data_IF_589564964151
#
_entry.id   IF_589564964151
#
_cell.length_a   1.000
_cell.length_b   1.000
_cell.length_c   1.000
_cell.angle_alpha   90.00
_cell.angle_beta   90.00
_cell.angle_gamma   90.00
#
_symmetry.space_group_name_H-M   'P 1'
#
loop_
_entity.id
_entity.type
_entity.pdbx_description
1 polymer ?
#
# COMPACT_ATOMS: atom_id res chain seq x y z
N UNK A 1 14.06 7.02 -8.17
CA UNK A 1 12.50 6.68 -9.20
C UNK A 1 12.92 6.17 -10.61
N UNK A 2 12.29 5.01 -11.02
CA UNK A 2 12.21 5.17 -12.66
C UNK A 2 10.79 4.95 -13.29
N UNK A 3 10.50 6.05 -14.43
CA UNK A 3 10.10 6.44 -14.88
C UNK A 3 9.63 6.04 -16.63
N UNK A 4 8.24 5.80 -16.51
CA UNK A 4 7.74 5.27 -17.68
C UNK A 4 7.09 6.11 -18.78
N UNK A 5 7.25 6.08 -20.18
CA UNK A 5 6.05 6.95 -20.31
C UNK A 5 4.62 6.99 -20.76
N UNK A 6 4.60 6.10 -19.88
CA UNK A 6 2.57 5.67 -19.97
C UNK A 6 1.85 5.06 -21.20
N UNK A 7 1.23 5.19 -21.38
CA UNK A 7 -0.03 4.35 -22.02
C UNK A 7 -0.51 5.45 -23.50
N UNK A 8 -1.26 5.35 -23.91
CA UNK A 8 -2.16 6.44 -25.40
C UNK A 8 -2.46 7.52 -24.57
N UNK A 9 -3.01 7.69 -23.24
CA UNK A 9 -3.44 9.29 -22.76
C UNK A 9 -2.16 9.70 -22.35
N UNK A 10 -0.84 9.26 -22.23
CA UNK A 10 0.73 9.44 -21.93
C UNK A 10 0.48 10.84 -22.41
N UNK A 11 1.56 11.83 -22.08
CA UNK A 11 2.16 13.08 -23.13
C UNK A 11 2.85 12.96 -23.94
N UNK A 12 3.32 12.11 -24.07
CA UNK A 12 4.44 11.34 -25.21
C UNK A 12 3.53 10.96 -26.24
N UNK A 13 3.26 9.73 -26.22
CA UNK A 13 1.94 8.82 -26.91
C UNK A 13 0.66 9.55 -27.67
N UNK A 14 0.02 10.76 -26.77
CA UNK A 14 -1.00 11.21 -26.91
C UNK A 14 -0.46 12.35 -27.87
N UNK A 15 0.70 12.43 -28.24
CA UNK A 15 1.40 14.20 -29.04
C UNK A 15 1.74 13.11 -30.10
N UNK A 16 2.33 11.95 -30.48
CA UNK A 16 2.00 10.84 -31.08
C UNK A 16 1.22 10.78 -32.05
N UNK A 17 0.00 10.02 -31.30
CA UNK A 17 -1.00 9.91 -32.00
C UNK A 17 -1.81 11.42 -32.43
N UNK A 18 -1.82 12.46 -32.21
CA UNK A 18 -1.64 13.46 -33.11
C UNK A 18 -0.93 13.90 -33.68
N UNK A 19 0.08 13.59 -34.08
CA UNK A 19 0.64 13.60 -35.99
C UNK A 19 1.94 14.80 -34.99
N UNK A 20 1.66 15.09 -33.57
CA UNK A 20 2.83 15.86 -33.30
C UNK A 20 4.35 15.39 -32.96
N UNK A 21 4.76 14.77 -33.52
CA UNK A 21 5.87 14.26 -33.47
C UNK A 21 7.30 15.25 -32.79
N UNK A 22 7.40 16.42 -33.18
CA UNK A 22 7.92 17.57 -32.58
C UNK A 22 7.43 17.38 -31.30
N UNK A 23 6.93 17.64 -30.46
CA UNK A 23 6.54 17.88 -29.39
C UNK A 23 6.26 16.93 -28.40
N UNK A 24 6.40 15.09 -28.96
CA UNK A 24 6.60 14.03 -28.52
C UNK A 24 7.50 14.29 -27.87
N UNK A 25 8.70 14.57 -28.91
CA UNK A 25 10.37 14.45 -28.74
C UNK A 25 10.45 15.12 -27.93
N UNK A 26 9.82 16.78 -27.41
CA UNK A 26 10.55 17.41 -26.67
C UNK A 26 10.16 17.15 -25.75
N UNK A 27 8.85 16.95 -24.74
CA UNK A 27 8.74 15.66 -23.84
C UNK A 27 9.23 15.05 -23.31
N UNK A 28 9.32 14.03 -24.11
CA UNK A 28 10.20 12.56 -23.29
C UNK A 28 11.52 13.52 -23.00
N UNK A 29 12.55 13.88 -24.00
CA UNK A 29 13.88 14.58 -23.53
C UNK A 29 14.03 15.37 -22.26
N UNK A 30 12.75 16.35 -21.84
CA UNK A 30 12.15 16.73 -21.03
C UNK A 30 11.95 15.73 -19.61
N UNK A 31 11.19 14.33 -19.75
CA UNK A 31 11.20 13.62 -18.46
C UNK A 31 12.47 13.28 -18.31
N UNK A 32 13.79 12.32 -19.75
CA UNK A 32 14.21 12.13 -18.96
C UNK A 32 15.46 12.98 -18.52
N UNK A 33 15.51 14.54 -18.98
CA UNK A 33 16.10 15.31 -17.81
C UNK A 33 15.60 15.26 -16.28
N UNK A 34 14.94 15.34 -16.39
CA UNK A 34 13.77 15.11 -14.64
C UNK A 34 14.13 14.18 -14.38
N UNK A 35 14.23 12.99 -14.85
CA UNK A 35 14.40 11.30 -14.41
C UNK A 35 16.06 11.46 -13.78
N UNK A 36 16.51 12.17 -14.89
CA UNK A 36 17.99 11.44 -14.96
C UNK A 36 18.38 10.55 -15.82
N UNK A 37 19.38 10.45 -15.93
CA UNK A 37 20.12 9.69 -17.06
C UNK A 37 19.86 7.39 -16.36
N UNK A 38 19.23 7.43 -17.19
CA UNK A 38 19.00 5.45 -17.08
C UNK A 38 17.46 5.91 -16.46
N UNK A 39 16.66 6.20 -15.79
CA UNK A 39 15.67 6.26 -15.26
C UNK A 39 14.25 6.76 -15.97
N UNK A 40 14.30 7.11 -16.86
CA UNK A 40 13.58 7.35 -17.66
C UNK A 40 13.08 6.50 -19.14
N UNK A 41 11.87 5.43 -19.25
CA UNK A 41 12.24 4.82 -20.48
C UNK A 41 10.43 4.83 -21.00
N UNK A 42 10.57 4.45 -22.44
CA UNK A 42 9.85 4.70 -23.56
C UNK A 42 9.15 3.57 -23.70
N UNK A 43 7.55 3.81 -22.91
CA UNK A 43 6.74 3.01 -23.13
C UNK A 43 6.14 2.08 -24.10
N UNK A 44 5.88 1.17 -24.46
CA UNK A 44 5.27 0.64 -25.39
C UNK A 44 4.51 -0.60 -25.10
N UNK A 45 3.36 -0.43 -25.73
CA UNK A 45 2.30 -1.24 -25.77
C UNK A 45 1.27 -1.53 -27.29
N UNK A 46 0.93 -3.02 -27.15
CA UNK A 46 0.23 -3.26 -28.04
C UNK A 46 -0.90 -4.34 -27.55
N UNK A 47 -2.26 -3.47 -27.82
CA UNK A 47 -3.59 -4.51 -27.79
C UNK A 47 -4.54 -4.86 -29.03
N UNK A 48 -3.92 -4.95 -30.13
CA UNK A 48 -4.20 -5.27 -31.68
C UNK A 48 -4.39 -3.86 -32.21
N UNK A 49 -4.65 -2.34 -31.87
CA UNK A 49 -4.98 -1.45 -32.01
C UNK A 49 -4.29 -0.60 -33.45
N UNK A 50 -4.54 -0.49 -34.26
CA UNK A 50 -4.35 0.22 -35.92
C UNK A 50 -2.91 1.10 -35.50
N UNK A 51 -4.00 2.18 -34.59
CA UNK A 51 -3.43 3.34 -34.04
C UNK A 51 -1.86 2.72 -33.50
N UNK A 52 -1.68 2.01 -32.59
CA UNK A 52 -0.99 1.82 -31.75
C UNK A 52 0.61 1.08 -32.23
N UNK A 53 0.31 0.49 -33.64
CA UNK A 53 1.70 -0.15 -34.69
C UNK A 53 2.39 1.09 -35.15
N UNK A 54 1.39 2.15 -35.54
CA UNK A 54 2.30 3.40 -35.97
C UNK A 54 3.06 3.87 -34.98
N UNK A 55 2.16 4.44 -33.57
CA UNK A 55 2.45 4.83 -32.20
C UNK A 55 4.08 4.06 -31.84
N UNK A 56 3.95 3.16 -31.76
CA UNK A 56 5.15 2.63 -31.50
C UNK A 56 6.26 3.08 -32.32
N UNK A 57 6.23 2.51 -33.53
CA UNK A 57 6.89 2.75 -34.46
C UNK A 57 7.93 4.36 -34.42
N UNK A 58 6.88 5.03 -33.78
CA UNK A 58 7.50 6.77 -33.69
C UNK A 58 8.46 7.02 -32.35
N UNK A 59 7.90 6.04 -31.41
CA UNK A 59 8.45 5.85 -29.94
C UNK A 59 9.71 5.94 -30.18
N UNK A 60 9.67 4.25 -30.74
CA UNK A 60 10.78 4.12 -31.27
C UNK A 60 12.06 5.07 -31.65
N UNK A 61 11.42 5.66 -33.16
CA UNK A 61 12.28 6.51 -33.34
C UNK A 61 12.56 7.79 -32.50
N UNK A 62 11.66 7.96 -31.66
CA UNK A 62 12.17 9.24 -30.65
C UNK A 62 13.52 8.60 -29.38
N UNK A 63 13.30 7.29 -29.12
CA UNK A 63 14.10 6.72 -28.14
C UNK A 63 15.66 6.46 -29.08
N UNK A 64 15.34 6.07 -30.04
CA UNK A 64 16.66 6.35 -30.60
C UNK A 64 17.62 7.17 -31.16
N UNK A 65 16.55 8.51 -31.31
CA UNK A 65 17.04 10.43 -31.44
C UNK A 65 17.74 10.34 -30.41
N UNK A 66 16.80 10.03 -28.99
CA UNK A 66 17.46 10.72 -28.10
C UNK A 66 18.09 10.17 -26.95
N UNK A 67 18.04 9.01 -27.45
CA UNK A 67 18.96 7.92 -26.44
C UNK A 67 18.26 7.43 -25.33
N UNK A 68 17.48 7.33 -25.38
CA UNK A 68 16.51 7.16 -24.40
C UNK A 68 15.83 5.46 -24.65
N UNK A 69 16.17 4.66 -23.63
CA UNK A 69 15.76 2.95 -23.68
C UNK A 69 14.47 2.75 -23.73
N UNK A 70 13.75 1.86 -24.50
CA UNK A 70 12.33 1.62 -24.82
C UNK A 70 12.33 0.30 -23.59
N UNK A 71 10.21 0.19 -23.05
CA UNK A 71 10.42 -0.89 -22.33
C UNK A 71 8.83 -1.02 -22.59
N UNK A 72 8.50 -2.37 -22.88
CA UNK A 72 7.20 -3.29 -22.71
C UNK A 72 6.15 -3.82 -21.63
N UNK A 73 5.01 -2.81 -22.27
CA UNK A 73 4.34 -3.23 -20.82
C UNK A 73 2.63 -4.03 -21.40
N UNK A 74 1.70 -4.25 -20.94
CA UNK A 74 0.16 -4.67 -21.35
C UNK A 74 -0.65 -3.71 -20.64
N UNK A 75 -0.38 -3.25 -19.86
CA UNK A 75 -1.61 -1.78 -19.33
C UNK A 75 -2.44 -3.34 -18.31
N UNK A 76 -1.86 -3.81 -17.48
CA UNK A 76 -3.10 -4.81 -16.84
C UNK A 76 -4.01 -4.16 -16.12
N UNK A 77 -5.50 -4.64 -16.49
CA UNK A 77 -6.59 -4.49 -15.72
C UNK A 77 -7.02 -5.69 -14.90
N UNK A 78 -7.05 -6.66 -15.12
CA UNK A 78 -7.22 -7.78 -14.82
C UNK A 78 -6.51 -9.28 -15.07
N UNK A 79 -6.90 -10.20 -14.54
CA UNK A 79 -5.99 -11.17 -14.47
C UNK A 79 -6.15 -12.64 -15.59
N UNK A 80 -7.15 -12.61 -16.21
CA UNK A 80 -7.36 -13.94 -17.55
C UNK A 80 -8.34 -12.63 -18.58
N UNK A 81 -8.32 -13.12 -19.96
CA UNK A 81 -8.66 -12.74 -20.90
C UNK A 81 -10.26 -12.49 -20.67
N UNK A 82 -10.99 -13.64 -20.21
CA UNK A 82 -12.38 -13.95 -19.94
C UNK A 82 -12.59 -13.01 -19.27
N UNK A 83 -12.09 -12.47 -18.01
CA UNK A 83 -11.90 -11.81 -16.99
C UNK A 83 -12.68 -10.09 -17.62
N UNK A 84 -12.57 -10.02 -18.73
CA UNK A 84 -13.15 -8.48 -19.45
C UNK A 84 -14.12 -8.07 -19.25
N UNK A 85 -15.81 -8.97 -19.63
CA UNK A 85 -16.36 -8.86 -19.27
C UNK A 85 -16.60 -8.17 -17.72
N UNK A 86 -16.09 -8.82 -16.37
CA UNK A 86 -16.47 -8.25 -14.92
C UNK A 86 -15.95 -7.07 -15.49
N UNK A 87 -14.60 -6.78 -15.84
CA UNK A 87 -14.06 -5.72 -15.68
C UNK A 87 -15.23 -4.56 -15.74
N UNK A 88 -15.61 -4.92 -17.51
CA UNK A 88 -16.53 -4.18 -17.89
C UNK A 88 -17.71 -3.64 -17.20
N UNK A 89 -18.16 -4.82 -16.36
CA UNK A 89 -19.35 -4.54 -15.23
C UNK A 89 -18.95 -3.61 -14.25
N UNK A 90 -17.92 -4.02 -13.69
CA UNK A 90 -16.86 -2.72 -12.72
C UNK A 90 -16.92 -1.43 -13.38
N UNK A 91 -16.59 -1.29 -14.08
CA UNK A 91 -16.44 0.33 -14.84
C UNK A 91 -17.83 0.96 -14.94
N UNK A 92 -18.93 0.12 -15.52
CA UNK A 92 -20.69 0.36 -15.46
C UNK A 92 -20.37 1.23 -13.87
N UNK A 93 -20.15 0.26 -12.98
CA UNK A 93 -20.67 0.65 -11.55
C UNK A 93 -20.08 2.03 -11.18
N UNK A 94 -18.77 2.06 -11.51
CA UNK A 94 -17.81 3.07 -10.87
C UNK A 94 -18.27 3.98 -11.34
N UNK A 95 -18.71 4.29 -12.85
CA UNK A 95 -19.17 5.46 -13.08
C UNK A 95 -20.67 5.47 -13.38
N UNK A 96 -21.48 5.13 -12.79
CA UNK A 96 -22.58 5.08 -12.99
C UNK A 96 -23.70 4.99 -13.89
N UNK A 97 -23.01 3.79 -14.69
CA UNK A 97 -23.60 3.47 -16.42
C UNK A 97 -23.98 2.28 -15.89
N UNK A 98 -24.98 1.95 -17.51
CA UNK A 98 -25.72 0.56 -17.57
C UNK A 98 -24.63 0.38 -18.54
N UNK A 99 -24.95 -1.11 -18.35
CA UNK A 99 -23.72 -1.92 -19.71
C UNK A 99 -24.53 -2.02 -21.09
N UNK A 100 -25.93 -1.72 -20.78
CA UNK A 100 -26.86 -1.27 -22.38
C UNK A 100 -25.93 0.27 -22.60
N UNK A 101 -25.71 0.73 -22.11
CA UNK A 101 -25.76 2.44 -22.53
C UNK A 101 -24.19 2.78 -23.14
N UNK A 102 -24.50 3.22 -24.21
CA UNK A 102 -23.42 3.18 -25.53
C UNK A 102 -22.51 4.11 -25.38
N UNK A 103 -22.43 5.14 -24.29
CA UNK A 103 -21.48 5.97 -24.15
C UNK A 103 -20.98 5.76 -23.07
N UNK A 104 -21.22 4.38 -22.37
CA UNK A 104 -20.23 3.81 -21.22
C UNK A 104 -19.23 4.03 -21.52
N UNK A 105 -18.09 4.22 -20.33
CA UNK A 105 -16.85 3.71 -20.45
C UNK A 105 -16.76 2.00 -20.72
N UNK A 106 -15.60 2.12 -21.78
CA UNK A 106 -15.34 0.54 -22.20
C UNK A 106 -14.05 0.73 -23.07
N UNK A 107 -13.22 -0.11 -22.36
CA UNK A 107 -11.77 -0.79 -22.92
C UNK A 107 -11.83 -1.03 -24.57
N UNK A 108 -11.05 -0.76 -25.33
CA UNK A 108 -11.56 -1.15 -27.25
C UNK A 108 -11.31 -2.95 -27.52
N UNK A 109 -10.39 -3.38 -26.66
CA UNK A 109 -10.09 -4.64 -26.70
C UNK A 109 -10.48 -5.35 -25.27
N UNK A 110 -10.05 -7.01 -25.41
CA UNK A 110 -10.20 -7.72 -24.04
C UNK A 110 -8.73 -8.02 -24.13
N UNK A 111 -7.44 -7.35 -24.78
CA UNK A 111 -6.29 -7.67 -24.36
C UNK A 111 -5.57 -6.90 -23.11
N UNK A 112 -6.06 -5.94 -22.61
CA UNK A 112 -5.62 -6.23 -20.74
C UNK A 112 -5.36 -6.90 -19.15
N UNK A 113 -4.97 -8.16 -20.27
CA UNK A 113 -5.07 -9.07 -18.95
C UNK A 113 -3.52 -9.16 -19.19
N UNK A 114 -3.25 -10.07 -18.25
CA UNK A 114 -1.97 -10.07 -17.64
C UNK A 114 -1.50 -11.63 -18.64
N UNK A 115 -0.95 -11.14 -19.35
CA UNK A 115 -0.50 -11.64 -20.58
C UNK A 115 1.03 -12.65 -20.45
N UNK A 116 0.84 -13.57 -20.34
CA UNK A 116 2.15 -14.58 -20.59
C UNK A 116 3.78 -14.44 -21.05
N UNK A 117 4.65 -14.62 -20.51
CA UNK A 117 5.71 -14.26 -21.32
C UNK A 117 5.88 -14.54 -22.98
N UNK A 118 5.91 -16.03 -23.09
CA UNK A 118 5.54 -15.92 -24.55
C UNK A 118 4.40 -15.32 -25.79
N UNK A 119 3.48 -15.06 -24.96
CA UNK A 119 2.52 -13.79 -25.93
C UNK A 119 2.94 -12.18 -25.72
N UNK A 120 3.95 -11.88 -24.54
CA UNK A 120 4.51 -10.53 -24.93
C UNK A 120 5.56 -10.58 -25.67
N UNK A 121 6.89 -11.69 -25.96
CA UNK A 121 8.12 -11.86 -26.78
C UNK A 121 7.34 -11.88 -28.31
N UNK A 122 6.21 -12.77 -28.60
CA UNK A 122 5.82 -12.46 -29.86
C UNK A 122 5.44 -11.08 -30.02
N UNK A 123 4.55 -10.60 -29.29
CA UNK A 123 3.76 -9.05 -29.60
C UNK A 123 5.07 -7.96 -30.21
N UNK A 124 6.21 -8.33 -29.11
CA UNK A 124 7.25 -7.59 -29.63
C UNK A 124 8.87 -8.29 -30.02
N UNK A 125 8.41 -9.27 -31.00
CA UNK A 125 9.66 -9.91 -31.91
C UNK A 125 10.78 -8.80 -32.76
N UNK A 126 9.67 -7.28 -33.17
CA UNK A 126 10.60 -6.61 -34.05
C UNK A 126 11.45 -5.81 -32.76
N UNK A 127 10.86 -5.42 -31.63
CA UNK A 127 11.81 -4.60 -30.58
C UNK A 127 12.20 -5.90 -29.29
N UNK A 128 13.08 -6.50 -29.38
CA UNK A 128 12.96 -7.55 -28.06
C UNK A 128 13.76 -6.83 -27.24
N UNK A 129 14.30 -5.59 -27.42
CA UNK A 129 15.05 -5.13 -26.20
C UNK A 129 13.79 -4.38 -25.22
N UNK A 130 12.59 -3.89 -25.57
CA UNK A 130 11.88 -3.22 -24.49
C UNK A 130 11.14 -4.32 -23.66
N UNK A 131 11.28 -6.19 -24.13
CA UNK A 131 11.08 -6.68 -23.27
C UNK A 131 12.34 -7.09 -22.21
N UNK A 132 13.72 -7.35 -22.29
CA UNK A 132 15.06 -7.23 -22.10
C UNK A 132 14.43 -6.20 -20.91
N UNK A 133 14.58 -4.65 -20.91
CA UNK A 133 14.31 -3.75 -20.66
C UNK A 133 13.24 -4.08 -19.35
N UNK A 134 12.59 -4.82 -19.42
CA UNK A 134 11.50 -5.31 -17.98
C UNK A 134 12.37 -5.65 -16.85
N UNK A 135 12.97 -6.96 -17.48
CA UNK A 135 13.81 -7.71 -16.55
C UNK A 135 15.25 -6.73 -16.16
N UNK A 136 15.86 -5.80 -16.81
CA UNK A 136 17.02 -4.59 -16.10
C UNK A 136 15.94 -3.73 -15.26
N UNK A 137 14.62 -3.80 -15.74
CA UNK A 137 13.80 -2.56 -14.73
C UNK A 137 13.48 -3.68 -13.20
N UNK A 138 13.20 -4.21 -13.26
CA UNK A 138 12.72 -5.43 -11.96
C UNK A 138 14.39 -5.41 -11.19
N UNK A 139 14.68 -6.00 -11.93
CA UNK A 139 16.43 -6.25 -11.20
C UNK A 139 16.95 -5.09 -10.44
N UNK A 140 17.11 -3.85 -10.57
CA UNK A 140 17.13 -2.45 -10.12
C UNK A 140 15.68 -1.91 -8.67
N UNK A 141 15.03 -2.74 -8.90
CA UNK A 141 13.49 -2.58 -8.14
C UNK A 141 14.15 -3.05 -7.05
N UNK A 142 14.56 -2.22 -5.84
CA UNK A 142 14.89 -3.06 -4.96
C UNK A 142 14.32 -1.86 -3.84
N UNK A 143 13.23 -2.35 -2.78
CA UNK A 143 12.47 -2.04 -1.70
C UNK A 143 12.32 -2.81 -0.81
N UNK A 144 13.36 -2.04 0.61
CA UNK A 144 12.86 -2.45 2.11
C UNK A 144 11.85 -2.23 2.60
N UNK A 145 10.98 -3.24 2.92
CA UNK A 145 9.83 -2.91 4.10
C UNK A 145 9.77 -3.46 5.09
N UNK A 146 10.09 -2.94 6.35
CA UNK A 146 9.92 -3.34 8.00
C UNK A 146 8.21 -3.95 7.84
N UNK A 147 8.40 -5.16 8.28
CA UNK A 147 7.09 -5.61 8.66
C UNK A 147 6.65 -5.65 10.13
N UNK A 148 8.17 -5.49 10.69
CA UNK A 148 8.44 -6.92 11.65
C UNK A 148 8.72 -5.81 13.10
N UNK A 149 9.08 -4.34 12.77
CA UNK A 149 9.31 -3.32 13.58
C UNK A 149 7.86 -2.73 14.22
N UNK A 150 7.86 -2.50 15.19
CA UNK A 150 7.17 -1.80 15.67
C UNK A 150 7.35 -0.43 16.16
N UNK A 151 6.37 0.50 15.19
CA UNK A 151 6.86 2.05 15.30
C UNK A 151 5.73 3.03 16.56
N UNK A 152 5.96 2.50 17.28
CA UNK A 152 5.00 3.08 18.18
C UNK A 152 5.48 4.71 18.78
N UNK A 153 4.38 5.10 18.85
CA UNK A 153 4.42 6.92 19.25
C UNK A 153 5.50 6.60 20.83
N UNK A 154 6.16 7.86 20.97
CA UNK A 154 6.53 8.08 22.55
C UNK A 154 5.67 8.14 23.55
N UNK A 155 5.65 7.59 24.74
CA UNK A 155 4.41 8.34 25.89
C UNK A 155 5.16 8.64 26.81
N UNK A 156 4.45 9.93 27.05
CA UNK A 156 5.38 10.56 27.98
C UNK A 156 4.87 10.10 29.35
N UNK A 157 6.16 9.82 30.18
CA UNK A 157 6.23 9.37 31.50
C UNK A 157 6.77 10.96 32.26
N UNK A 158 6.76 11.04 33.47
CA UNK A 158 7.46 12.03 34.58
C UNK A 158 8.73 11.35 34.60
N UNK A 159 9.87 12.50 34.79
CA UNK A 159 11.01 11.87 34.26
C UNK A 159 11.66 10.69 35.84
N UNK A 160 11.21 10.26 36.80
CA UNK A 160 11.22 9.39 37.77
C UNK A 160 10.79 8.18 37.44
N UNK A 161 10.33 7.59 36.25
CA UNK A 161 9.83 6.91 35.44
C UNK A 161 10.37 6.52 33.93
N UNK A 162 10.81 5.20 33.87
CA UNK A 162 10.66 4.57 32.28
C UNK A 162 9.20 4.00 32.34
N UNK A 163 8.84 3.62 31.16
CA UNK A 163 8.15 3.22 30.62
C UNK A 163 7.26 1.73 31.42
N UNK A 164 7.98 1.52 31.48
CA UNK A 164 7.75 -0.25 32.41
C UNK A 164 7.56 0.04 33.69
N UNK A 165 8.41 1.04 34.63
CA UNK A 165 8.29 1.41 36.12
C UNK A 165 6.91 2.09 36.09
N UNK A 166 6.63 3.14 35.04
CA UNK A 166 5.24 3.95 34.90
C UNK A 166 4.46 3.00 34.38
N UNK A 167 4.60 1.52 34.04
CA UNK A 167 3.35 0.94 33.84
C UNK A 167 2.94 0.03 34.71
N UNK A 168 4.23 -0.17 35.34
CA UNK A 168 3.58 -1.28 36.79
C UNK A 168 2.99 -0.37 37.76
N UNK A 169 3.69 0.87 38.19
CA UNK A 169 2.70 1.89 39.13
C UNK A 169 1.30 1.78 39.14
N UNK A 170 1.12 2.29 37.67
CA UNK A 170 0.14 2.71 37.20
C UNK A 170 -1.46 1.23 37.28
N UNK A 171 -0.14 -0.48 37.18
CA UNK A 171 -1.29 -1.19 37.18
C UNK A 171 -1.32 -1.73 38.67
N UNK A 172 -0.51 -1.44 39.29
CA UNK A 172 -0.60 -1.84 40.64
C UNK A 172 -1.93 -0.64 41.56
N UNK A 173 -1.50 0.46 41.02
CA UNK A 173 -3.00 1.23 41.46
C UNK A 173 -4.37 0.93 40.89
N UNK A 174 -4.25 0.38 39.55
CA UNK A 174 -5.74 0.02 39.12
C UNK A 174 -6.21 -0.81 39.96
N UNK A 175 -5.45 -1.86 40.14
CA UNK A 175 -5.59 -3.18 40.82
C UNK A 175 -6.13 -3.10 42.03
N UNK A 176 -5.55 -2.24 42.63
CA UNK A 176 -6.05 -1.81 44.33
C UNK A 176 -7.53 -1.36 43.67
N UNK A 177 -7.64 -0.34 43.09
CA UNK A 177 -9.11 0.09 42.99
C UNK A 177 -10.45 -1.10 42.65
N UNK A 178 -9.34 -1.76 41.88
CA UNK A 178 -10.65 -2.63 41.45
C UNK A 178 -10.93 -3.77 42.79
N UNK A 179 -10.13 -3.84 43.89
CA UNK A 179 -10.45 -4.75 45.21
C UNK A 179 -10.83 -3.98 45.82
N UNK A 180 -10.90 -3.10 45.96
CA UNK A 180 -11.82 -2.16 46.52
C UNK A 180 -13.58 -2.00 46.34
N UNK A 181 -13.55 -2.35 44.89
CA UNK A 181 -14.59 -2.35 43.75
C UNK A 181 -15.85 -4.02 44.10
N UNK A 182 -14.51 -4.83 44.19
CA UNK A 182 -14.66 -6.14 44.72
C UNK A 182 -15.14 -6.41 46.05
N UNK A 183 -14.20 -5.94 46.54
CA UNK A 183 -15.25 -5.65 48.12
C UNK A 183 -16.58 -5.24 48.34
N UNK A 184 -16.20 -4.32 47.75
CA UNK A 184 -17.90 -3.62 47.96
C UNK A 184 -19.00 -4.10 47.47
N UNK A 185 -18.55 -4.95 46.22
CA UNK A 185 -19.80 -5.66 45.62
C UNK A 185 -19.61 -7.44 46.68
N UNK A 186 -19.15 -7.74 47.62
CA UNK A 186 -19.20 -8.48 48.17
C UNK A 186 -18.72 -10.00 47.40
N UNK A 187 -17.89 -9.43 46.58
CA UNK A 187 -17.29 -11.04 45.48
C UNK A 187 -16.01 -11.27 46.74
N UNK A 188 -15.82 -12.56 47.17
CA UNK A 188 -14.88 -13.43 46.97
C UNK A 188 -13.48 -13.15 45.94
N UNK A 189 -12.12 -12.29 46.41
CA UNK A 189 -11.36 -13.15 46.01
C UNK A 189 -9.72 -13.39 46.68
N UNK A 190 -8.42 -13.90 45.76
CA UNK A 190 -7.48 -13.99 46.64
C UNK A 190 -6.54 -12.75 46.23
N UNK A 191 -6.03 -12.02 47.28
CA UNK A 191 -4.53 -10.96 46.96
C UNK A 191 -3.53 -11.59 45.82
N UNK A 192 -3.06 -12.59 46.40
CA UNK A 192 -2.00 -13.46 46.09
C UNK A 192 -1.99 -13.69 44.78
N UNK A 193 -3.13 -14.24 44.28
CA UNK A 193 -3.47 -14.73 43.24
C UNK A 193 -3.14 -13.52 41.93
N UNK A 194 -4.36 -12.60 42.20
CA UNK A 194 -4.12 -11.50 41.36
C UNK A 194 -2.69 -10.49 41.48
N UNK A 195 -1.98 -10.51 42.27
CA UNK A 195 -0.27 -10.18 42.25
C UNK A 195 0.13 -11.08 41.90
N UNK A 196 0.26 -12.04 42.34
CA UNK A 196 1.30 -13.02 41.35
C UNK A 196 1.44 -12.85 39.55
N UNK A 197 -0.27 -12.62 38.99
CA UNK A 197 -0.57 -13.55 37.72
C UNK A 197 -0.43 -11.42 37.34
N UNK A 198 -0.68 -10.56 37.93
CA UNK A 198 0.30 -9.05 37.75
C UNK A 198 1.43 -9.36 37.13
N UNK A 199 2.05 -9.74 38.17
CA UNK A 199 3.72 -9.57 37.73
C UNK A 199 4.20 -10.70 36.89
N UNK A 200 3.62 -11.79 36.83
CA UNK A 200 4.17 -12.61 35.43
C UNK A 200 3.63 -11.57 34.07
N UNK A 201 2.73 -11.14 34.15
CA UNK A 201 1.82 -10.82 32.88
C UNK A 201 2.70 -9.06 32.47
N UNK A 202 3.57 -8.52 33.26
CA UNK A 202 3.92 -7.19 33.46
C UNK A 202 5.48 -7.92 32.92
N UNK A 203 5.47 -8.96 33.81
CA UNK A 203 7.09 -9.32 32.85
C UNK A 203 7.02 -9.67 31.65
N UNK A 204 6.09 -10.39 31.12
CA UNK A 204 5.72 -10.57 29.66
C UNK A 204 5.91 -9.20 28.89
N UNK A 205 5.14 -8.03 29.19
CA UNK A 205 5.03 -7.02 28.90
C UNK A 205 6.32 -6.57 28.11
N UNK A 206 7.06 -6.46 29.48
CA UNK A 206 8.34 -5.77 29.73
C UNK A 206 8.97 -6.22 28.15
N UNK A 207 9.44 -7.85 28.76
CA UNK A 207 10.32 -8.31 27.46
C UNK A 207 9.62 -8.51 26.06
N UNK A 208 8.67 -8.20 25.68
CA UNK A 208 8.24 -7.76 24.78
C UNK A 208 8.00 -6.45 23.81
N UNK A 209 8.52 -5.75 24.75
CA UNK A 209 8.29 -4.12 24.47
C UNK A 209 7.26 -3.42 23.58
N UNK A 210 6.36 -4.10 24.84
CA UNK A 210 4.75 -3.59 24.87
C UNK A 210 4.44 -2.32 25.88
N UNK A 211 5.01 -1.39 26.78
CA UNK A 211 4.59 -0.80 28.24
C UNK A 211 4.09 -0.32 27.26
N UNK A 212 4.89 1.08 26.38
CA UNK A 212 4.13 1.93 25.85
C UNK A 212 2.83 2.05 25.11
N UNK A 213 2.47 0.69 24.77
CA UNK A 213 1.07 0.42 23.90
C UNK A 213 0.20 0.42 24.91
N UNK A 214 0.42 -0.36 26.38
CA UNK A 214 -0.92 -0.28 27.38
C UNK A 214 -0.49 0.87 27.97
N UNK A 215 -0.05 2.17 27.98
CA UNK A 215 0.14 3.14 28.13
C UNK A 215 -0.80 4.18 27.60
N UNK A 216 -0.50 3.98 26.24
CA UNK A 216 -1.10 4.54 25.44
C UNK A 216 -2.86 4.46 26.08
N UNK A 217 -2.83 3.20 25.42
CA UNK A 217 -4.46 2.48 25.45
C UNK A 217 -5.11 3.36 26.66
N UNK A 218 -4.48 2.75 28.18
CA UNK A 218 -4.90 2.99 29.21
C UNK A 218 -5.19 4.56 29.09
N UNK A 219 -4.66 5.72 28.53
CA UNK A 219 -4.75 7.10 29.22
C UNK A 219 -5.74 7.50 27.93
N UNK A 220 -6.11 7.14 26.88
CA UNK A 220 -7.04 7.59 26.21
C UNK A 220 -8.50 6.86 26.14
N UNK A 221 -8.52 5.86 27.15
CA UNK A 221 -9.83 5.43 27.92
C UNK A 221 -9.76 6.00 29.10
N UNK A 222 -9.29 6.42 29.83
CA UNK A 222 -8.85 6.95 31.06
C UNK A 222 -9.85 8.63 30.50
N UNK A 223 -8.80 8.98 29.61
CA UNK A 223 -9.39 10.79 28.90
C UNK A 223 -10.62 10.22 28.28
N UNK A 224 -11.12 9.08 27.45
CA UNK A 224 -12.62 9.45 27.68
C UNK A 224 -13.41 8.82 28.41
N UNK A 225 -13.33 8.22 29.59
CA UNK A 225 -14.29 8.10 30.77
C UNK A 225 -14.25 9.76 31.66
N UNK A 226 -13.25 10.27 31.54
CA UNK A 226 -13.19 11.47 32.57
C UNK A 226 -13.88 12.36 31.72
N UNK A 227 -14.02 12.40 30.63
CA UNK A 227 -15.33 13.40 29.53
C UNK A 227 -16.78 12.80 28.97
N UNK A 228 -16.83 12.16 29.85
CA UNK A 228 -18.09 11.25 29.45
C UNK A 228 -18.38 10.66 28.09
N UNK A 229 -17.13 10.31 27.37
CA UNK A 229 -17.06 9.72 26.20
C UNK A 229 -17.17 8.18 26.31
N UNK A 230 -18.26 7.37 25.91
CA UNK A 230 -18.89 6.39 25.80
C UNK A 230 -17.72 5.37 25.30
N UNK A 231 -16.92 4.24 26.06
CA UNK A 231 -15.95 3.02 25.64
C UNK A 231 -16.69 1.76 25.88
N UNK A 232 -16.51 1.03 24.99
CA UNK A 232 -17.18 -0.33 25.26
C UNK A 232 -16.48 -1.11 26.20
N UNK A 233 -17.29 -2.03 26.74
CA UNK A 233 -16.61 -2.87 28.11
C UNK A 233 -15.03 -3.37 27.95
N UNK A 234 -14.78 -3.56 26.59
CA UNK A 234 -13.33 -4.46 26.55
C UNK A 234 -14.24 -5.19 25.83
N UNK A 235 -13.25 -6.05 24.63
CA UNK A 235 -13.91 -7.11 23.73
C UNK A 235 -12.16 -7.49 23.63
N UNK A 236 -11.89 -8.97 22.92
CA UNK A 236 -10.91 -9.51 22.26
C UNK A 236 -10.37 -10.11 23.52
N UNK A 237 -9.08 -10.82 23.13
CA UNK A 237 -8.18 -11.24 23.85
C UNK A 237 -7.76 -10.45 25.01
N UNK A 238 -7.63 -8.86 25.08
CA UNK A 238 -7.01 -8.20 25.98
C UNK A 238 -8.15 -8.47 27.68
N UNK A 239 -8.98 -8.84 27.34
CA UNK A 239 -10.18 -9.11 28.59
C UNK A 239 -9.68 -10.22 29.26
N UNK A 240 -8.29 -10.91 28.91
CA UNK A 240 -7.90 -11.84 29.43
C UNK A 240 -6.86 -11.15 30.48
N UNK A 241 -6.24 -9.85 30.43
CA UNK A 241 -5.06 -9.77 31.23
C UNK A 241 -5.56 -9.22 32.36
N UNK A 242 -4.77 -9.27 33.32
CA UNK A 242 -5.16 -8.14 34.51
C UNK A 242 -4.41 -7.22 34.41
N UNK A 243 -3.36 -6.98 33.35
CA UNK A 243 -2.59 -5.55 33.52
C UNK A 243 -3.68 -4.16 32.60
N UNK A 244 -4.73 -4.81 31.77
CA UNK A 244 -5.46 -4.36 31.03
C UNK A 244 -7.21 -4.09 31.96
N UNK A 245 -7.41 -4.94 33.14
CA UNK A 245 -8.64 -4.86 34.01
C UNK A 245 -8.52 -3.82 34.46
#
# INVERSE_FOLDING_TARGET
FIALSSCIRGEVAHNVNRENVPRATKVAAQYAEIMGPNNFFLELQNHGMESQDRINRDIVAIGKKLDIPIVATNNCHYMDRKDFRAHEILLCLQTGKTISDPYRMQYPADEFYFKSAGEMIELFKDTPEAIENTVKIAERCELALEFDKLNLPDYPVPESFTLETYLEDQSRQGLNLRYEELEKLGIKFDKAVYEARLDEELGIIKRMGYPGYFLIVWDFIRYAKERDIPVGPGRGSAAGSVVAY
#
